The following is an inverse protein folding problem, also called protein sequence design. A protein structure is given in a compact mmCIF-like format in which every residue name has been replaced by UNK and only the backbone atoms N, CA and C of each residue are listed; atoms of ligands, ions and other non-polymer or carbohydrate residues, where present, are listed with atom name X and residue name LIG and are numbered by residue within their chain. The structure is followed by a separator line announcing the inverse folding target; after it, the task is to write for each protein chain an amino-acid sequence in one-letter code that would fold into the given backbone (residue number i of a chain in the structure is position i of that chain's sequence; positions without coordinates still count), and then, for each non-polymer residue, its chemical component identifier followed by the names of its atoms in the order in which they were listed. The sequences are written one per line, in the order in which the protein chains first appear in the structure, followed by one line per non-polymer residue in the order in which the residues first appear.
data_IF_716103081229
#
_entry.id   IF_716103081229
#
_cell.length_a   1.000
_cell.length_b   1.000
_cell.length_c   1.000
_cell.angle_alpha   90.00
_cell.angle_beta   90.00
_cell.angle_gamma   90.00
#
_symmetry.space_group_name_H-M   'P 1'
#
loop_
_entity.id
_entity.type
_entity.pdbx_description
1 polymer ?
#
# COMPACT_ATOMS: atom_id res chain seq x y z
N UNK A 1 -38.62 -36.48 0.67
CA UNK A 1 -37.51 -36.16 0.06
C UNK A 1 -36.77 -34.94 0.32
N UNK A 2 -36.73 -34.85 1.20
CA UNK A 2 -35.39 -34.17 1.85
C UNK A 2 -34.14 -34.27 2.55
N UNK A 3 -32.49 -34.53 1.18
CA UNK A 3 -31.46 -34.63 2.21
C UNK A 3 -30.59 -33.48 2.06
N UNK A 4 -30.26 -32.80 3.05
CA UNK A 4 -29.82 -31.59 3.40
C UNK A 4 -27.99 -32.14 2.80
N UNK A 5 -27.60 -31.95 1.80
CA UNK A 5 -25.83 -31.76 1.31
C UNK A 5 -24.96 -31.06 2.64
N UNK A 6 -24.51 -31.63 3.18
CA UNK A 6 -23.78 -30.98 4.70
C UNK A 6 -22.10 -30.93 3.59
N UNK A 7 -22.17 -29.47 3.00
CA UNK A 7 -20.83 -29.50 2.24
C UNK A 7 -19.86 -28.89 3.67
N UNK A 8 -19.37 -30.14 3.90
CA UNK A 8 -17.93 -29.54 5.39
C UNK A 8 -16.93 -29.51 4.42
N UNK A 9 -15.99 -27.75 3.91
CA UNK A 9 -15.07 -27.56 3.45
C UNK A 9 -14.22 -28.38 4.21
N UNK A 10 -13.32 -29.26 4.08
CA UNK A 10 -12.07 -29.08 4.21
C UNK A 10 -11.11 -28.57 3.65
N UNK A 11 -9.86 -27.75 4.40
CA UNK A 11 -8.94 -26.99 3.85
C UNK A 11 -8.16 -27.86 3.38
N UNK A 12 -8.22 -27.64 2.13
CA UNK A 12 -7.07 -28.09 0.67
C UNK A 12 -6.04 -28.17 0.84
N UNK A 13 -4.79 -29.04 1.31
CA UNK A 13 -3.66 -28.45 1.92
C UNK A 13 -2.82 -28.08 0.71
N UNK A 14 -2.13 -26.79 1.50
CA UNK A 14 -1.48 -26.00 0.83
C UNK A 14 -0.03 -26.93 0.87
N UNK A 15 0.22 -27.33 -0.47
CA UNK A 15 1.49 -27.94 -1.09
C UNK A 15 2.72 -27.38 -0.05
N UNK A 16 3.41 -28.29 0.48
CA UNK A 16 4.59 -27.98 1.17
C UNK A 16 5.68 -27.58 -0.05
N UNK A 17 6.47 -26.51 0.00
CA UNK A 17 7.18 -26.15 -0.92
C UNK A 17 8.46 -27.41 -0.97
N UNK A 18 8.82 -28.17 -2.30
CA UNK A 18 9.75 -28.86 -1.97
C UNK A 18 11.04 -28.02 -2.42
N UNK A 19 11.46 -28.40 -1.72
CA UNK A 19 13.41 -27.30 -1.75
C UNK A 19 13.71 -27.53 -2.89
N UNK A 20 13.63 -26.27 -3.81
CA UNK A 20 14.25 -26.24 -5.10
C UNK A 20 15.87 -25.91 -5.06
N UNK A 21 16.42 -26.92 -5.26
CA UNK A 21 18.20 -27.04 -4.94
C UNK A 21 18.56 -25.96 -6.30
N UNK A 22 17.54 -24.68 -6.65
CA UNK A 22 18.41 -23.87 -7.07
C UNK A 22 18.48 -23.08 -6.49
N UNK A 23 20.13 -21.82 -6.08
CA UNK A 23 20.11 -20.64 -5.53
C UNK A 23 18.62 -19.79 -5.88
N UNK A 24 18.68 -19.00 -4.42
CA UNK A 24 17.64 -18.10 -5.11
C UNK A 24 17.70 -16.76 -5.72
N UNK A 25 16.77 -16.31 -6.49
CA UNK A 25 17.13 -15.12 -7.55
C UNK A 25 17.70 -14.24 -7.24
N UNK A 26 18.35 -13.08 -7.74
CA UNK A 26 19.25 -12.27 -7.67
C UNK A 26 18.07 -11.35 -7.40
N UNK A 27 18.06 -10.43 -6.96
CA UNK A 27 16.56 -9.39 -6.65
C UNK A 27 16.84 -7.89 -6.75
N UNK A 28 16.66 -6.81 -7.35
CA UNK A 28 16.27 -5.60 -7.77
C UNK A 28 15.42 -4.85 -6.45
N UNK A 29 15.89 -3.99 -5.35
CA UNK A 29 14.97 -3.46 -4.80
C UNK A 29 14.90 -1.85 -5.32
N UNK A 30 13.52 -1.49 -5.47
CA UNK A 30 13.26 -0.32 -5.32
C UNK A 30 12.69 1.16 -4.40
N UNK A 31 13.44 1.61 -4.13
CA UNK A 31 13.20 2.53 -3.01
C UNK A 31 11.92 3.20 -3.47
N UNK A 32 10.87 4.11 -2.27
CA UNK A 32 9.86 4.43 -2.11
C UNK A 32 10.19 6.04 -2.18
N UNK A 33 9.02 6.59 -1.75
CA UNK A 33 9.53 8.38 -1.74
C UNK A 33 9.89 8.49 -1.07
N UNK A 34 10.80 9.68 -1.06
CA UNK A 34 11.36 10.20 0.51
C UNK A 34 12.55 9.22 0.66
N UNK A 35 12.90 8.45 0.42
CA UNK A 35 14.15 7.02 0.68
C UNK A 35 15.24 7.01 0.04
N UNK A 36 16.55 6.74 0.39
CA UNK A 36 17.59 6.79 -0.35
C UNK A 36 17.85 5.07 -0.76
N UNK A 37 19.26 4.53 -1.19
CA UNK A 37 20.08 3.45 -1.57
C UNK A 37 20.13 2.80 0.09
N UNK A 38 20.26 4.13 0.69
CA UNK A 38 21.45 3.74 2.37
C UNK A 38 19.95 3.14 3.21
N UNK A 39 18.77 3.34 3.16
CA UNK A 39 17.57 3.16 4.12
C UNK A 39 17.31 1.25 3.68
N UNK A 40 17.76 0.93 3.10
CA UNK A 40 17.58 -0.51 2.84
C UNK A 40 18.64 -1.18 2.84
N UNK A 41 19.91 -1.08 3.50
CA UNK A 41 21.13 -1.72 3.60
C UNK A 41 20.70 -2.96 5.07
N UNK A 42 19.72 -3.06 5.73
CA UNK A 42 19.49 -4.12 6.63
C UNK A 42 18.65 -5.01 5.77
N UNK A 43 17.81 -4.61 4.78
CA UNK A 43 16.81 -5.40 3.73
C UNK A 43 17.82 -6.65 3.38
N UNK A 44 18.85 -5.38 2.14
CA UNK A 44 19.86 -6.04 1.30
C UNK A 44 20.43 -7.10 2.21
N UNK A 45 20.96 -6.87 3.22
CA UNK A 45 21.76 -7.65 4.27
C UNK A 45 21.23 -8.44 4.92
N UNK A 46 19.78 -8.91 5.48
CA UNK A 46 19.32 -9.83 5.47
C UNK A 46 18.59 -10.81 4.35
N UNK A 47 18.12 -10.32 3.24
CA UNK A 47 18.26 -11.01 1.80
C UNK A 47 19.56 -11.95 1.66
N UNK A 48 20.64 -11.16 1.55
CA UNK A 48 22.34 -11.79 1.35
C UNK A 48 22.39 -13.23 2.04
N UNK A 49 22.37 -12.36 3.58
CA UNK A 49 22.93 -13.13 5.15
C UNK A 49 21.79 -14.51 5.46
N UNK A 50 20.93 -14.04 5.18
CA UNK A 50 19.63 -14.93 6.24
C UNK A 50 18.74 -15.76 4.97
N UNK A 51 18.57 -15.49 3.75
CA UNK A 51 17.58 -16.19 2.88
C UNK A 51 18.72 -16.61 1.53
N UNK A 52 19.99 -16.81 1.51
CA UNK A 52 21.23 -16.89 0.48
C UNK A 52 20.61 -16.20 -0.72
N UNK A 53 19.97 -15.09 -0.83
CA UNK A 53 20.37 -13.83 -2.10
C UNK A 53 21.31 -13.71 -2.41
N UNK A 54 21.81 -13.96 -3.05
CA UNK A 54 23.67 -13.84 -3.43
C UNK A 54 23.93 -12.41 -3.95
N UNK A 55 22.64 -12.33 -4.37
CA UNK A 55 22.56 -10.46 -5.24
C UNK A 55 21.20 -10.07 -4.58
N UNK A 56 21.95 -8.94 -3.93
CA UNK A 56 20.25 -7.90 -3.24
C UNK A 56 20.77 -6.31 -4.04
N UNK A 57 20.72 -5.60 -5.36
CA UNK A 57 20.74 -4.54 -5.52
C UNK A 57 19.78 -3.56 -5.89
N UNK A 58 20.17 -2.42 -4.26
CA UNK A 58 19.23 -1.36 -4.25
C UNK A 58 19.77 -0.23 -5.56
N UNK A 59 18.83 -0.25 -6.16
CA UNK A 59 18.66 1.42 -6.87
C UNK A 59 19.22 2.16 -6.20
N UNK A 60 19.79 3.60 -6.79
CA UNK A 60 20.76 4.15 -6.55
C UNK A 60 20.03 5.57 -6.91
N UNK A 61 19.02 6.10 -5.53
CA UNK A 61 18.12 6.67 -5.49
C UNK A 61 18.41 7.70 -4.29
N UNK A 62 18.77 8.66 -4.44
CA UNK A 62 19.17 10.08 -3.19
C UNK A 62 17.78 10.50 -2.75
N UNK A 63 17.86 11.20 -1.43
CA UNK A 63 16.81 12.04 -1.13
C UNK A 63 16.97 13.58 -1.89
N UNK A 64 17.98 13.67 -2.43
CA UNK A 64 17.59 14.82 -3.11
C UNK A 64 17.31 14.68 -4.48
N UNK A 65 17.25 13.69 -5.08
CA UNK A 65 16.51 13.26 -6.30
C UNK A 65 15.12 13.39 -6.32
N UNK A 66 14.67 13.18 -5.21
CA UNK A 66 12.68 13.14 -5.27
C UNK A 66 12.34 14.88 -4.95
N UNK A 67 13.47 15.78 -5.04
CA UNK A 67 13.43 16.82 -5.09
C UNK A 67 12.86 17.39 -6.76
N UNK A 68 13.90 16.52 -7.68
CA UNK A 68 13.08 16.26 -9.07
C UNK A 68 11.53 16.43 -9.38
N UNK A 69 10.82 16.02 -8.43
CA UNK A 69 9.45 15.56 -8.54
C UNK A 69 8.84 16.77 -7.83
N UNK A 70 9.10 17.68 -6.95
CA UNK A 70 8.85 18.88 -6.98
C UNK A 70 8.98 20.03 -7.83
N UNK A 71 10.17 19.62 -8.75
CA UNK A 71 9.92 20.31 -9.73
C UNK A 71 8.90 20.29 -10.69
N UNK A 72 8.17 18.86 -10.96
CA UNK A 72 7.32 19.07 -11.23
C UNK A 72 6.17 19.71 -10.80
N UNK A 73 5.87 20.47 -10.12
CA UNK A 73 4.89 22.15 -9.27
C UNK A 73 4.96 22.68 -10.51
N UNK A 74 5.75 22.88 -11.24
CA UNK A 74 6.08 24.04 -12.44
C UNK A 74 5.05 23.44 -13.57
N UNK A 75 5.08 21.81 -13.78
CA UNK A 75 4.39 21.71 -14.89
C UNK A 75 2.69 21.39 -14.46
N UNK A 76 2.20 22.53 -15.12
CA UNK A 76 -0.05 22.73 -15.43
C UNK A 76 -0.34 21.46 -15.12
N UNK A 77 0.07 20.48 -15.64
CA UNK A 77 -0.55 18.96 -15.40
C UNK A 77 -0.19 18.30 -13.96
N UNK A 78 0.80 18.79 -13.31
CA UNK A 78 0.71 18.61 -11.84
C UNK A 78 -0.59 19.13 -11.14
N UNK A 79 -0.86 20.61 -11.72
CA UNK A 79 -1.56 20.59 -10.68
C UNK A 79 -3.37 20.28 -11.06
N UNK A 80 -3.07 20.00 -12.71
CA UNK A 80 -4.78 19.28 -12.87
C UNK A 80 -4.80 18.02 -12.53
N UNK A 81 -4.06 17.18 -11.49
CA UNK A 81 -3.74 16.11 -11.24
C UNK A 81 -3.86 14.68 -12.60
N UNK A 82 -3.30 15.43 -14.06
CA UNK A 82 -3.01 14.52 -15.00
C UNK A 82 -1.19 14.12 -15.30
N UNK A 83 -0.09 14.29 -14.55
CA UNK A 83 0.70 14.08 -14.13
C UNK A 83 1.03 12.68 -15.27
N UNK A 84 1.91 12.48 -16.19
CA UNK A 84 2.49 11.08 -16.57
C UNK A 84 3.56 10.68 -16.14
N UNK A 85 3.93 9.61 -16.21
CA UNK A 85 5.50 8.97 -15.73
C UNK A 85 6.87 9.35 -16.09
N UNK A 86 6.42 9.48 -17.61
CA UNK A 86 7.14 10.30 -18.47
C UNK A 86 6.86 11.70 -18.76
N UNK A 87 7.86 12.69 -19.00
CA UNK A 87 8.85 12.65 -18.51
C UNK A 87 9.73 12.78 -17.04
N UNK A 88 8.59 12.98 -15.98
CA UNK A 88 8.80 13.45 -14.60
C UNK A 88 9.80 12.65 -13.57
N UNK A 89 9.66 11.20 -14.23
CA UNK A 89 10.02 9.68 -13.32
C UNK A 89 11.32 9.26 -14.40
N UNK A 90 11.75 9.90 -15.56
CA UNK A 90 12.89 9.13 -16.22
C UNK A 90 13.83 9.04 -15.20
N UNK A 91 14.11 10.05 -14.46
CA UNK A 91 15.83 9.71 -14.02
C UNK A 91 15.21 8.41 -12.81
N UNK A 92 14.27 8.37 -12.05
CA UNK A 92 13.99 7.14 -11.27
C UNK A 92 13.80 6.02 -12.39
N UNK A 93 13.73 6.08 -13.43
CA UNK A 93 13.08 4.74 -14.25
C UNK A 93 14.76 4.36 -14.57
N UNK A 94 15.35 5.29 -14.76
CA UNK A 94 16.82 4.83 -15.38
C UNK A 94 18.00 4.47 -14.70
N UNK A 95 17.30 4.31 -13.25
CA UNK A 95 17.96 4.29 -12.10
C UNK A 95 17.17 2.97 -11.12
N UNK A 96 16.26 2.24 -11.68
CA UNK A 96 15.60 1.26 -11.82
C UNK A 96 16.48 0.04 -12.87
N UNK A 97 16.19 0.89 -14.21
CA UNK A 97 17.14 -0.07 -15.16
C UNK A 97 18.07 -0.21 -15.01
N UNK A 98 19.67 0.19 -14.63
CA UNK A 98 20.37 0.14 -14.40
C UNK A 98 20.50 -0.94 -13.00
N UNK A 99 19.44 -0.57 -12.27
CA UNK A 99 19.37 -2.34 -11.02
C UNK A 99 18.79 -3.39 -11.35
N UNK A 100 18.15 -3.38 -12.15
CA UNK A 100 17.69 -4.33 -12.78
C UNK A 100 19.01 -5.06 -13.85
N UNK A 101 19.30 -4.32 -14.70
CA UNK A 101 20.31 -4.42 -15.23
C UNK A 101 21.97 -5.54 -14.43
N UNK A 102 21.76 -4.63 -13.39
CA UNK A 102 22.93 -4.91 -12.58
C UNK A 102 22.50 -6.36 -11.54
N UNK A 103 21.20 -6.70 -11.69
CA UNK A 103 20.81 -7.49 -11.39
C UNK A 103 20.60 -9.18 -12.02
N UNK A 104 20.14 -8.69 -13.00
CA UNK A 104 20.59 -9.70 -14.53
C UNK A 104 21.40 -10.19 -14.59
N UNK A 105 22.88 -9.28 -14.29
CA UNK A 105 24.28 -9.40 -14.66
C UNK A 105 24.96 -10.54 -13.79
N UNK A 106 24.01 -10.81 -12.41
CA UNK A 106 24.49 -11.58 -11.20
C UNK A 106 23.35 -13.00 -11.52
N UNK A 107 22.75 -12.98 -12.24
CA UNK A 107 21.56 -14.00 -12.40
C UNK A 107 22.94 -14.94 -13.10
N UNK A 108 22.07 -16.38 -12.94
CA UNK A 108 22.20 -17.61 -13.52
C UNK A 108 21.93 -17.60 -15.12
N UNK A 109 22.17 -17.95 -16.07
CA UNK A 109 21.80 -18.26 -17.32
C UNK A 109 20.19 -18.73 -17.88
N UNK A 110 19.41 -18.17 -17.90
CA UNK A 110 17.92 -18.38 -17.89
C UNK A 110 17.71 -18.11 -16.53
N UNK A 111 18.01 -18.03 -15.32
CA UNK A 111 17.25 -17.58 -14.39
C UNK A 111 16.60 -15.97 -14.51
N UNK A 112 15.42 -15.83 -13.98
CA UNK A 112 14.68 -14.14 -14.08
C UNK A 112 14.81 -13.73 -12.78
N UNK A 113 14.73 -12.94 -12.61
CA UNK A 113 15.01 -12.19 -11.13
C UNK A 113 13.78 -11.62 -10.27
N UNK A 114 13.76 -11.12 -9.17
CA UNK A 114 12.58 -10.92 -8.70
C UNK A 114 13.05 -8.73 -8.32
N UNK A 115 12.08 -8.56 -8.20
CA UNK A 115 11.84 -6.82 -8.19
C UNK A 115 10.85 -6.76 -6.63
N UNK A 116 12.05 -5.90 -5.96
CA UNK A 116 10.85 -5.78 -4.41
C UNK A 116 10.97 -3.89 -4.72
N UNK A 117 9.59 -3.20 -4.48
CA UNK A 117 9.06 -2.16 -4.49
C UNK A 117 8.41 -2.02 -3.07
N UNK A 118 9.43 -1.12 -2.52
CA UNK A 118 8.56 -0.28 -1.28
C UNK A 118 8.32 0.83 -1.66
N UNK A 119 6.78 0.85 -1.11
CA UNK A 119 5.89 1.79 -1.34
C UNK A 119 5.79 2.63 -2.62
N UNK A 120 6.20 3.98 -2.87
CA UNK A 120 6.34 4.07 -4.15
C UNK A 120 6.93 3.16 -5.44
N UNK A 121 7.86 2.58 -4.96
CA UNK A 121 8.79 1.85 -5.87
C UNK A 121 7.90 0.44 -6.50
N UNK A 122 6.45 0.28 -5.68
CA UNK A 122 5.81 -0.87 -6.09
C UNK A 122 5.21 -0.61 -7.17
N UNK A 123 4.66 0.65 -7.54
CA UNK A 123 3.85 1.13 -8.54
C UNK A 123 4.51 1.56 -9.77
N UNK A 124 5.74 1.79 -9.23
CA UNK A 124 7.28 2.64 -10.30
C UNK A 124 7.59 1.31 -10.50
N UNK A 125 7.44 -0.06 -10.20
CA UNK A 125 7.95 -1.51 -10.59
C UNK A 125 7.05 -1.32 -11.99
N UNK A 126 5.64 -1.53 -11.97
CA UNK A 126 4.81 -1.17 -13.10
C UNK A 126 5.06 -0.72 -13.70
N UNK A 127 5.20 0.46 -13.65
CA UNK A 127 5.64 1.80 -14.64
C UNK A 127 6.45 1.11 -15.78
N UNK A 128 8.01 0.77 -14.89
CA UNK A 128 8.98 0.52 -15.55
C UNK A 128 8.42 -1.03 -16.39
N UNK A 129 7.62 -1.94 -15.76
CA UNK A 129 7.53 -3.16 -16.73
C UNK A 129 6.81 -2.77 -18.04
N UNK A 130 5.56 -1.93 -17.97
CA UNK A 130 4.92 -1.31 -19.32
C UNK A 130 5.72 -0.93 -19.98
N UNK A 131 6.92 -0.06 -19.60
CA UNK A 131 7.98 1.12 -20.78
C UNK A 131 8.63 0.13 -21.12
N UNK A 132 9.55 -0.52 -20.19
CA UNK A 132 10.42 -1.24 -20.79
C UNK A 132 10.36 -2.42 -20.87
N UNK A 133 9.57 -3.24 -20.64
CA UNK A 133 8.92 -4.99 -20.39
C UNK A 133 9.52 -5.57 -19.60
N UNK A 134 9.14 -6.62 -19.34
CA UNK A 134 9.07 -7.26 -18.16
C UNK A 134 9.84 -8.82 -18.31
N UNK A 135 10.74 -8.89 -19.28
CA UNK A 135 11.95 -10.03 -19.74
C UNK A 135 12.68 -10.18 -18.99
N UNK A 136 12.55 -11.32 -18.12
CA UNK A 136 13.50 -11.88 -17.31
C UNK A 136 13.02 -11.29 -15.98
N UNK A 137 12.04 -10.53 -15.77
CA UNK A 137 11.54 -10.47 -14.42
C UNK A 137 10.38 -11.40 -13.84
N UNK A 138 10.56 -12.31 -12.91
CA UNK A 138 9.96 -13.55 -12.15
C UNK A 138 8.71 -13.15 -11.52
N UNK A 139 9.14 -12.27 -10.86
CA UNK A 139 8.82 -12.19 -9.70
C UNK A 139 8.71 -10.61 -9.31
N UNK A 140 7.53 -9.69 -9.32
CA UNK A 140 7.17 -8.47 -8.59
C UNK A 140 6.59 -8.91 -6.81
N UNK A 141 7.39 -8.24 -6.05
CA UNK A 141 7.47 -8.53 -4.69
C UNK A 141 7.02 -6.49 -4.15
N UNK A 142 5.76 -6.32 -3.48
CA UNK A 142 5.71 -4.99 -2.61
C UNK A 142 5.33 -4.98 -1.73
N UNK A 143 6.21 -4.12 -0.87
CA UNK A 143 6.17 -3.70 0.32
C UNK A 143 5.23 -2.40 0.79
N UNK A 144 3.73 -2.85 1.36
CA UNK A 144 3.19 -1.47 1.93
C UNK A 144 3.00 -0.60 1.18
N UNK A 145 2.79 -0.98 -0.57
CA UNK A 145 2.29 -0.14 -2.40
C UNK A 145 1.16 -0.09 -2.18
N UNK A 146 0.48 1.00 -2.43
CA UNK A 146 -0.86 1.17 -2.29
C UNK A 146 -1.06 1.38 -3.88
N UNK A 147 -1.12 -0.28 -4.59
CA UNK A 147 -2.20 -0.76 -5.45
C UNK A 147 -3.58 -0.27 -5.52
N UNK A 148 -4.00 0.45 -6.29
CA UNK A 148 -5.47 0.16 -7.06
C UNK A 148 -5.21 -1.31 -7.43
N UNK A 149 -5.84 -2.08 -7.16
CA UNK A 149 -6.51 -3.11 -7.13
C UNK A 149 -7.91 -3.26 -7.74
N UNK A 150 -8.12 -3.61 -8.72
CA UNK A 150 -9.53 -3.94 -9.72
C UNK A 150 -9.93 -4.96 -9.31
N UNK A 151 -9.74 -5.99 -8.27
CA UNK A 151 -10.22 -7.83 -8.24
C UNK A 151 -11.80 -7.66 -8.38
N UNK A 152 -12.47 -8.13 -8.76
CA UNK A 152 -14.01 -7.84 -8.65
C UNK A 152 -14.27 -8.37 -7.37
N UNK A 153 -14.30 -8.58 -6.46
CA UNK A 153 -14.60 -8.81 -4.83
C UNK A 153 -13.37 -8.17 -4.38
N UNK A 154 -11.93 -7.83 -4.46
CA UNK A 154 -11.49 -7.09 -3.57
C UNK A 154 -10.22 -5.95 -4.49
N UNK A 155 -11.32 -4.69 -4.61
CA UNK A 155 -10.69 -3.46 -4.22
C UNK A 155 -9.90 -2.36 -3.10
N UNK A 156 -8.71 -3.07 -2.95
CA UNK A 156 -7.56 -2.19 -2.59
C UNK A 156 -6.97 -0.64 -3.14
N UNK A 157 -7.19 0.41 -2.07
CA UNK A 157 -6.92 1.94 -3.19
C UNK A 157 -7.79 2.07 -4.07
N UNK A 158 -9.01 2.61 -3.96
CA UNK A 158 -9.02 3.70 -5.08
C UNK A 158 -7.95 4.72 -5.24
N UNK A 159 -7.98 5.28 -6.02
CA UNK A 159 -6.62 6.43 -6.59
C UNK A 159 -8.16 7.92 -5.87
N UNK A 160 -7.21 8.50 -4.80
CA UNK A 160 -8.17 9.97 -4.35
C UNK A 160 -9.33 10.38 -4.87
N UNK A 161 -10.41 10.31 -4.39
CA UNK A 161 -11.77 10.49 -5.30
C UNK A 161 -11.67 12.36 -5.32
N UNK A 162 -11.65 13.10 -6.70
CA UNK A 162 -10.99 14.41 -6.88
C UNK A 162 -12.38 15.32 -6.11
N UNK A 163 -12.75 14.69 -5.54
CA UNK A 163 -14.01 15.74 -5.03
C UNK A 163 -14.19 15.32 -3.29
N UNK A 164 -13.21 14.91 -2.43
CA UNK A 164 -13.45 15.04 -0.94
C UNK A 164 -12.34 16.01 -0.32
N UNK A 165 -13.27 16.97 0.12
CA UNK A 165 -12.71 17.85 0.76
C UNK A 165 -11.54 17.51 2.10
N UNK A 166 -10.62 18.48 1.71
CA UNK A 166 -9.31 18.12 2.10
C UNK A 166 -8.42 16.91 1.79
N UNK A 167 -8.76 16.27 0.79
CA UNK A 167 -7.67 14.93 0.36
C UNK A 167 -6.64 15.86 -1.17
N UNK A 168 -5.69 15.39 -1.24
CA UNK A 168 -4.52 16.11 -2.01
C UNK A 168 -4.12 14.90 -2.46
N UNK A 169 -4.41 14.81 -3.68
CA UNK A 169 -3.72 13.29 -4.36
C UNK A 169 -2.31 13.80 -4.36
N UNK A 170 -1.43 12.84 -3.48
CA UNK A 170 0.38 13.23 -3.29
C UNK A 170 0.45 12.77 -4.56
N UNK A 171 0.11 11.57 -5.39
CA UNK A 171 0.37 11.14 -6.60
C UNK A 171 0.08 11.83 -7.68
N UNK A 172 -0.58 12.99 -7.66
CA UNK A 172 -1.14 13.84 -8.64
C UNK A 172 -1.63 13.61 -9.94
N UNK A 173 -1.76 12.14 -10.19
CA UNK A 173 -2.64 11.66 -10.92
C UNK A 173 -1.48 10.32 -11.50
N UNK A 174 -0.86 9.97 -11.12
CA UNK A 174 0.55 9.20 -11.33
C UNK A 174 -0.01 7.73 -10.77
N UNK A 175 -1.14 7.41 -9.78
CA UNK A 175 -1.50 5.92 -9.43
C UNK A 175 -3.27 6.07 -10.13
N UNK A 176 -3.35 6.66 -11.07
CA UNK A 176 -4.55 6.86 -11.92
C UNK A 176 -3.99 6.54 -13.83
N UNK A 177 -2.76 7.05 -13.73
CA UNK A 177 -1.85 6.43 -14.86
C UNK A 177 -1.57 5.21 -15.09
N UNK A 178 -1.11 4.40 -13.98
CA UNK A 178 -0.78 3.11 -13.79
C UNK A 178 -2.06 2.20 -13.30
N UNK A 179 -3.20 2.77 -12.95
CA UNK A 179 -4.01 1.95 -12.88
C UNK A 179 -5.05 1.87 -14.43
N UNK A 180 -4.65 2.73 -15.24
CA UNK A 180 -5.72 2.57 -16.58
C UNK A 180 -4.15 2.20 -17.69
N UNK A 181 -3.36 2.41 -17.52
CA UNK A 181 -2.48 1.98 -18.47
C UNK A 181 -0.90 0.94 -17.96
N UNK A 182 -1.16 0.89 -16.54
CA UNK A 182 0.01 -0.62 -16.84
C UNK A 182 -0.72 -2.05 -16.03
N UNK A 183 -0.12 -3.22 -16.94
CA UNK A 183 -0.95 -4.19 -16.73
C UNK A 183 -1.18 -4.82 -15.30
N UNK A 184 -2.46 -5.48 -15.02
CA UNK A 184 -3.08 -5.38 -13.16
C UNK A 184 -2.09 -6.24 -12.98
N UNK A 185 -1.88 -6.12 -11.24
CA UNK A 185 -1.41 -6.61 -10.69
C UNK A 185 -1.62 -8.31 -10.29
N UNK A 186 -1.90 -9.10 -11.30
CA UNK A 186 -2.33 -10.45 -11.31
C UNK A 186 -0.67 -11.23 -11.31
N UNK A 187 -1.17 -12.46 -10.75
CA UNK A 187 -0.47 -13.40 -10.80
C UNK A 187 -0.15 -14.34 -12.44
N UNK A 188 0.50 -14.40 -13.39
CA UNK A 188 0.46 -15.24 -14.28
C UNK A 188 1.74 -16.09 -14.27
N UNK A 189 1.61 -17.29 -14.89
CA UNK A 189 2.59 -18.28 -14.41
C UNK A 189 4.02 -17.78 -15.05
N UNK A 190 4.13 -16.67 -16.27
CA UNK A 190 5.07 -15.85 -16.46
C UNK A 190 5.99 -14.70 -15.25
N UNK A 191 4.96 -13.76 -14.73
CA UNK A 191 5.42 -13.25 -13.93
C UNK A 191 3.89 -13.29 -12.36
N UNK A 192 4.73 -13.39 -11.30
CA UNK A 192 4.41 -13.62 -9.87
C UNK A 192 4.39 -12.32 -9.55
N UNK A 193 3.06 -11.89 -9.04
CA UNK A 193 2.89 -10.38 -8.42
C UNK A 193 2.53 -10.67 -6.81
N UNK A 194 3.47 -10.52 -5.68
CA UNK A 194 3.12 -10.34 -4.21
C UNK A 194 3.03 -9.01 -3.48
N UNK A 195 2.23 -8.98 -2.85
CA UNK A 195 1.97 -7.62 -2.07
C UNK A 195 2.45 -8.15 -0.98
N UNK A 196 3.15 -8.02 0.47
CA UNK A 196 2.75 -8.17 1.59
C UNK A 196 2.37 -6.89 2.29
N UNK A 197 1.55 -6.98 3.22
CA UNK A 197 0.73 -6.16 3.55
C UNK A 197 0.95 -6.78 5.50
N UNK A 198 1.23 -5.14 6.17
CA UNK A 198 1.74 -5.67 7.59
C UNK A 198 0.08 -5.63 8.58
N UNK A 199 0.17 -5.56 9.56
CA UNK A 199 -0.80 -5.73 10.57
C UNK A 199 -1.93 -5.15 10.46
N UNK A 200 -2.98 -5.73 10.30
CA UNK A 200 -4.37 -4.67 10.76
C UNK A 200 -4.30 -4.09 11.13
N UNK A 201 -4.77 -2.70 11.14
CA UNK A 201 -5.43 -1.65 12.06
C UNK A 201 -6.07 -1.12 11.04
N UNK A 202 -7.29 -0.25 11.72
CA UNK A 202 -8.57 0.24 11.63
C UNK A 202 -8.17 1.68 12.27
N UNK A 203 -7.93 2.22 10.43
CA UNK A 203 -8.06 3.69 11.10
C UNK A 203 -9.15 4.74 11.57
N UNK A 204 -9.28 5.95 11.80
CA UNK A 204 -10.07 7.15 12.89
C UNK A 204 -9.92 8.21 12.28
N UNK A 205 -11.30 8.65 12.13
CA UNK A 205 -11.13 10.71 11.82
C UNK A 205 -10.50 10.95 12.94
N UNK A 206 -10.27 12.43 12.39
CA UNK A 206 -9.17 13.52 13.50
C UNK A 206 -10.09 13.73 14.14
N UNK A 207 -11.32 14.20 13.91
CA UNK A 207 -12.34 14.99 14.83
C UNK A 207 -13.59 14.39 14.72
N UNK A 208 -14.53 13.47 15.35
CA UNK A 208 -16.11 13.06 15.18
C UNK A 208 -16.63 14.10 15.01
N UNK A 209 -17.19 14.73 14.50
CA UNK A 209 -19.08 14.71 14.65
C UNK A 209 -19.41 13.78 15.30
N UNK A 210 -19.79 13.40 16.80
CA UNK A 210 -20.99 12.66 17.31
C UNK A 210 -22.25 13.44 17.04
N UNK A 211 -23.06 13.15 15.50
CA UNK A 211 -24.17 13.50 15.83
C UNK A 211 -25.58 11.80 16.14
N UNK A 212 -25.82 12.08 17.23
CA UNK A 212 -27.27 11.28 16.87
C UNK A 212 -28.14 11.77 16.27
N UNK A 213 -29.13 11.56 15.63
CA UNK A 213 -30.13 12.09 14.63
C UNK A 213 -31.27 12.30 16.23
N UNK A 214 -31.86 13.60 16.68
CA UNK A 214 -32.77 14.04 16.81
C UNK A 214 -33.09 15.74 17.92
N UNK A 215 -34.44 16.14 16.96
CA UNK A 215 -34.77 17.06 17.33
C UNK A 215 -34.62 18.40 18.21
N UNK A 216 -34.90 19.51 18.43
CA UNK A 216 -34.94 20.68 18.97
C UNK A 216 -35.74 20.34 20.76
N UNK A 217 -35.35 20.65 21.60
CA UNK A 217 -35.74 21.49 22.58
C UNK A 217 -34.57 22.46 23.61
N UNK A 218 -34.54 23.94 23.40
CA UNK A 218 -34.36 24.61 24.74
C UNK A 218 -35.08 24.36 25.95
N UNK A 219 -34.08 24.28 26.71
CA UNK A 219 -34.34 24.33 28.26
C UNK A 219 -33.11 25.38 28.74
N UNK A 220 -33.49 26.36 29.64
CA UNK A 220 -32.52 26.50 30.88
C UNK A 220 -32.69 26.64 31.97
N UNK A 221 -31.64 25.95 32.69
CA UNK A 221 -31.87 26.08 34.54
C UNK A 221 -30.84 25.76 35.42
N UNK A 222 -31.01 26.37 36.16
CA UNK A 222 -29.51 27.06 37.21
C UNK A 222 -29.76 25.33 38.39
N UNK A 223 -28.51 25.02 38.93
CA UNK A 223 -28.28 25.64 40.30
C UNK A 223 -27.15 24.26 40.90
N UNK A 224 -26.66 24.55 41.86
CA UNK A 224 -25.43 23.82 42.86
C UNK A 224 -26.29 22.45 43.25
N UNK A 225 -25.26 21.32 43.95
CA UNK A 225 -25.15 21.16 45.49
C UNK A 225 -24.71 19.62 45.07
N UNK A 226 -23.49 19.31 45.77
CA UNK A 226 -23.42 17.46 46.06
C UNK A 226 -24.39 16.86 46.36
N UNK A 227 -24.23 15.69 46.52
CA UNK A 227 -24.56 14.21 47.24
C UNK A 227 -24.17 13.01 46.43
N UNK A 228 -23.50 12.50 47.57
CA UNK A 228 -22.91 10.94 47.41
C UNK A 228 -24.07 9.56 47.30
N UNK A 229 -23.37 8.81 46.50
CA UNK A 229 -24.05 7.32 46.33
C UNK A 229 -25.33 7.45 46.04
N UNK A 230 -25.50 6.26 45.10
CA UNK A 230 -26.16 5.08 44.82
C UNK A 230 -25.46 4.09 43.45
N UNK A 231 -25.09 2.56 43.62
CA UNK A 231 -24.96 2.12 42.47
C UNK A 231 -26.21 1.23 42.09
N UNK A 232 -26.85 1.32 40.72
CA UNK A 232 -27.70 0.90 40.07
C UNK A 232 -26.80 0.19 39.08
N UNK A 233 -27.18 -1.28 39.05
CA UNK A 233 -26.47 -2.16 37.81
C UNK A 233 -27.46 -1.88 36.86
N UNK A 234 -26.37 -1.48 35.85
CA UNK A 234 -27.10 -1.45 34.57
C UNK A 234 -25.87 -2.41 33.76
N UNK A 235 -26.52 -2.97 32.76
CA UNK A 235 -25.65 -3.52 31.57
C UNK A 235 -24.42 -2.57 30.48
N UNK A 236 -23.53 -2.40 31.21
CA UNK A 236 -22.39 -0.87 30.53
C UNK A 236 -22.00 -2.48 29.36
N UNK A 237 -22.69 -2.88 28.29
CA UNK A 237 -21.99 -2.60 26.89
C UNK A 237 -21.04 -1.51 26.89
N UNK A 238 -19.21 -2.21 27.19
CA UNK A 238 -18.41 -1.01 26.68
C UNK A 238 -19.01 0.32 25.66
N UNK A 239 -19.04 0.96 25.89
CA UNK A 239 -18.85 2.37 25.03
C UNK A 239 -17.29 1.67 24.19
N UNK A 240 -18.34 2.00 22.74
CA UNK A 240 -16.40 1.92 22.00
C UNK A 240 -15.36 2.44 22.33
N UNK A 241 -14.57 2.40 22.99
CA UNK A 241 -13.23 3.45 23.83
C UNK A 241 -12.91 4.21 21.99
N UNK A 242 -12.75 5.47 22.65
CA UNK A 242 -12.45 6.53 21.99
C UNK A 242 -11.19 5.83 21.26
N UNK A 243 -10.97 6.19 20.01
CA UNK A 243 -10.03 5.86 18.98
C UNK A 243 -8.66 6.52 19.51
N UNK A 244 -7.91 5.80 19.50
CA UNK A 244 -6.12 6.06 19.96
C UNK A 244 -5.93 7.48 19.10
N UNK A 245 -4.81 8.14 19.42
CA UNK A 245 -3.85 9.07 18.65
C UNK A 245 -3.53 8.36 17.37
N UNK A 246 -2.89 7.05 17.57
CA UNK A 246 -2.29 6.29 16.66
C UNK A 246 -3.47 5.59 15.24
N UNK A 247 -4.65 5.11 15.76
CA UNK A 247 -5.72 4.60 15.13
C UNK A 247 -6.02 6.49 14.10
N UNK A 248 -6.24 7.55 14.50
CA UNK A 248 -6.11 8.62 14.12
C UNK A 248 -5.36 9.16 12.86
N UNK A 249 -4.36 9.05 13.39
CA UNK A 249 -3.10 9.41 12.70
C UNK A 249 -3.20 8.55 11.14
N UNK A 250 -3.58 7.43 11.95
CA UNK A 250 -3.20 6.47 10.46
C UNK A 250 -4.40 6.22 9.92
N UNK A 251 -5.72 7.03 10.25
CA UNK A 251 -6.73 7.26 9.54
C UNK A 251 -6.72 8.95 8.85
N UNK A 252 -6.02 9.59 9.33
CA UNK A 252 -5.16 10.62 7.69
C UNK A 252 -4.52 9.88 6.97
N UNK A 253 -3.49 9.26 7.43
CA UNK A 253 -2.98 8.54 5.91
C UNK A 253 -4.03 7.99 4.82
N UNK A 254 -4.96 7.02 5.76
CA UNK A 254 -5.95 6.44 4.86
C UNK A 254 -6.90 6.91 4.32
N UNK A 255 -7.28 8.36 4.94
CA UNK A 255 -8.10 9.59 3.95
C UNK A 255 -7.47 10.14 2.65
N UNK A 256 -6.06 10.22 2.37
CA UNK A 256 -5.18 10.59 1.79
C UNK A 256 -5.40 9.55 0.69
N UNK A 257 -5.08 8.43 0.74
CA UNK A 257 -4.79 7.35 -0.02
C UNK A 257 -6.31 6.96 -0.66
N UNK A 258 -7.33 6.46 -0.05
CA UNK A 258 -8.61 6.27 -0.39
C UNK A 258 -9.64 6.92 -0.43
N UNK A 259 -9.78 8.18 0.02
CA UNK A 259 -10.69 9.31 0.61
C UNK A 259 -11.81 9.07 2.00
N UNK A 260 -11.20 8.32 2.64
CA UNK A 260 -11.43 7.64 3.95
C UNK A 260 -10.42 7.29 5.28
N UNK A 261 -11.14 7.52 6.13
CA UNK A 261 -10.03 7.57 7.49
C UNK A 261 -10.57 6.30 8.19
N UNK A 262 -12.12 6.11 8.35
CA UNK A 262 -12.87 4.55 9.25
C UNK A 262 -12.57 3.54 8.25
N UNK A 263 -11.69 3.10 7.74
CA UNK A 263 -11.18 2.09 7.38
C UNK A 263 -9.74 1.20 7.60
N UNK A 264 -9.58 0.14 7.13
CA UNK A 264 -9.16 -1.11 7.63
C UNK A 264 -8.23 -0.83 6.90
N UNK A 265 -7.15 -1.40 7.71
CA UNK A 265 -5.50 -1.78 6.29
C UNK A 265 -3.83 -1.72 7.53
N UNK A 266 -2.99 -1.62 6.41
CA UNK A 266 -1.77 -2.13 7.44
C UNK A 266 -0.84 -1.05 8.17
N UNK A 267 -1.66 0.14 8.38
CA UNK A 267 -1.10 1.25 9.21
C UNK A 267 -0.79 2.62 7.58
N UNK A 268 -0.48 2.14 6.39
CA UNK A 268 0.19 2.77 5.24
C UNK A 268 -1.31 2.62 3.99
N UNK A 269 -1.49 1.55 4.12
CA UNK A 269 -2.36 1.43 2.94
C UNK A 269 -3.38 0.36 3.43
N UNK A 270 -4.95 1.63 3.17
CA UNK A 270 -5.73 1.00 3.44
C UNK A 270 -7.00 -0.20 2.48
N UNK A 271 -7.40 -1.63 2.66
CA UNK A 271 -8.53 -2.26 2.53
C UNK A 271 -9.78 -2.03 2.28
N UNK A 272 -10.28 -1.05 1.45
CA UNK A 272 -11.46 -0.91 0.68
C UNK A 272 -12.48 -2.13 0.78
N UNK A 273 -13.09 -2.23 1.33
CA UNK A 273 -14.49 -3.23 0.61
C UNK A 273 -15.75 -2.29 0.29
N UNK A 274 -15.80 -2.78 -1.19
CA UNK A 274 -17.36 -1.91 -1.49
C UNK A 274 -18.32 -2.87 -0.80
N UNK A 275 -18.60 -2.32 -0.37
CA UNK A 275 -20.31 -2.78 -0.04
C UNK A 275 -21.12 -2.44 -0.79
#
# INVERSE_FOLDING_TARGET
MSSLFNLTSSPVPIPIPIPTTSPPRPVAILPGLGNNRGDYGALAAALREKHGVAAAVVAEVSRIDWLRNAAGLLDPNYWSGTLRPRPVLDWYLERVDRAVAQAKSLASPGQGISLIGHSAGGWLARVYMEEFGFDGIALLLTLGSPHSYAFPLISCVVPPPKNVPGVIDQTRGLLDYVEKNCAPAVYTPELRYVCIAGRYIQGARLIGNSKPASEETLEIGKDSGQGESIVNGRNNKPAPSAPTLRARFVGQGYKQVCGRADVWGDGVVPKCRRI
#
